data_IF_511092401390
#
_entry.id   IF_511092401390
#
_cell.length_a   1.000
_cell.length_b   1.000
_cell.length_c   1.000
_cell.angle_alpha   90.00
_cell.angle_beta   90.00
_cell.angle_gamma   90.00
#
_symmetry.space_group_name_H-M   'P 1'
#
loop_
_entity.id
_entity.type
_entity.pdbx_description
1 polymer ?
#
# COMPACT_ATOMS: atom_id res chain seq x y z
N UNK A 1 -25.29 15.49 9.36
CA UNK A 1 -24.32 14.88 9.61
C UNK A 1 -24.34 14.07 11.15
N UNK A 2 -24.78 13.28 11.39
CA UNK A 2 -24.40 12.58 12.57
C UNK A 2 -23.32 12.78 13.14
N UNK A 3 -23.10 12.68 14.71
CA UNK A 3 -22.09 12.99 15.36
C UNK A 3 -21.28 12.07 15.40
N UNK A 4 -20.16 11.85 15.02
CA UNK A 4 -19.51 10.99 14.74
C UNK A 4 -19.17 9.74 15.78
N UNK A 5 -19.46 8.14 16.17
CA UNK A 5 -19.91 7.49 16.81
C UNK A 5 -18.31 7.22 17.78
N UNK A 6 -17.95 7.81 18.82
CA UNK A 6 -16.91 8.29 19.93
C UNK A 6 -16.19 7.06 20.01
N UNK A 7 -16.99 6.03 20.36
CA UNK A 7 -16.58 4.55 21.18
C UNK A 7 -15.49 3.77 19.72
N UNK A 8 -16.45 3.85 18.43
CA UNK A 8 -15.60 3.33 17.04
C UNK A 8 -14.56 4.22 16.97
N UNK A 9 -14.44 5.21 16.94
CA UNK A 9 -13.15 6.54 16.69
C UNK A 9 -12.26 5.94 17.53
N UNK A 10 -12.16 5.92 18.66
CA UNK A 10 -11.67 5.74 20.09
C UNK A 10 -10.78 4.09 19.66
N UNK A 11 -12.11 3.40 18.99
CA UNK A 11 -11.39 1.51 19.22
C UNK A 11 -10.78 1.56 17.96
N UNK A 12 -10.73 2.24 16.94
CA UNK A 12 -9.80 2.47 15.52
C UNK A 12 -8.32 2.98 15.89
N UNK A 13 -8.48 4.24 16.08
CA UNK A 13 -7.31 4.74 16.96
C UNK A 13 -6.68 3.81 17.55
N UNK A 14 -6.92 3.12 18.83
CA UNK A 14 -6.27 2.30 19.27
C UNK A 14 -5.64 1.37 19.06
N UNK A 15 -6.31 0.69 17.96
CA UNK A 15 -5.59 -0.40 17.08
C UNK A 15 -4.58 0.23 16.26
N UNK A 16 -4.67 0.86 15.62
CA UNK A 16 -3.78 1.72 14.61
C UNK A 16 -2.62 2.20 15.73
N UNK A 17 -2.79 2.98 16.66
CA UNK A 17 -1.60 3.17 17.83
C UNK A 17 -1.14 1.66 18.19
N UNK A 18 -1.52 0.66 18.63
CA UNK A 18 -1.05 -0.63 18.63
C UNK A 18 -0.16 -0.88 17.56
N UNK A 19 -1.12 -1.07 16.64
CA UNK A 19 -0.11 -1.47 15.15
C UNK A 19 1.28 -0.70 14.68
N UNK A 20 1.19 0.46 14.76
CA UNK A 20 2.08 1.42 14.34
C UNK A 20 3.33 0.69 15.55
N UNK A 21 3.11 0.74 16.70
CA UNK A 21 4.28 -0.09 17.38
C UNK A 21 5.02 -1.63 16.72
N UNK A 22 3.69 -2.05 16.86
CA UNK A 22 4.15 -3.64 16.39
C UNK A 22 5.22 -3.38 15.22
N UNK A 23 4.52 -2.43 13.97
CA UNK A 23 4.87 -2.78 12.70
C UNK A 23 6.55 -1.63 13.20
N UNK A 24 6.55 -0.82 13.65
CA UNK A 24 8.21 -0.43 13.76
C UNK A 24 9.28 -1.23 14.39
N UNK A 25 8.34 -2.23 15.67
CA UNK A 25 9.57 -2.82 16.02
C UNK A 25 9.91 -3.76 14.75
N UNK A 26 9.31 -4.81 14.61
CA UNK A 26 8.73 -5.59 13.41
C UNK A 26 10.04 -5.45 12.41
N UNK A 27 9.89 -3.74 11.79
CA UNK A 27 10.28 -3.47 10.57
C UNK A 27 11.67 -2.93 11.05
N UNK A 28 12.29 -2.69 11.94
CA UNK A 28 13.73 -2.66 12.34
C UNK A 28 14.21 -3.60 13.01
N UNK A 29 13.49 -4.36 13.22
CA UNK A 29 14.05 -5.21 13.66
C UNK A 29 14.72 -6.23 12.79
N UNK A 30 13.90 -6.54 11.36
CA UNK A 30 13.85 -7.50 10.62
C UNK A 30 15.04 -6.47 9.01
N UNK A 31 15.33 -5.37 9.42
CA UNK A 31 15.85 -4.21 8.58
C UNK A 31 14.65 -4.56 7.35
N UNK A 32 13.66 -4.29 7.44
CA UNK A 32 12.48 -4.26 5.83
C UNK A 32 12.29 -2.56 5.93
N UNK A 33 13.06 -1.75 5.49
CA UNK A 33 12.87 -0.19 5.43
C UNK A 33 11.77 0.17 4.70
N UNK A 34 11.74 -0.63 3.51
CA UNK A 34 10.83 0.02 2.73
C UNK A 34 9.23 -0.23 2.84
N UNK A 35 8.76 -1.42 3.31
CA UNK A 35 7.71 -1.81 3.72
C UNK A 35 7.27 -1.20 5.43
N UNK A 36 8.79 -0.74 5.66
CA UNK A 36 8.48 0.22 7.22
C UNK A 36 7.94 1.42 7.32
N UNK A 37 9.04 1.98 5.90
CA UNK A 37 8.19 3.55 5.67
C UNK A 37 6.31 3.62 5.08
N UNK A 38 6.36 2.64 4.42
CA UNK A 38 5.08 2.60 4.06
C UNK A 38 4.00 2.29 4.89
N UNK A 39 3.88 1.16 6.22
CA UNK A 39 3.56 0.74 7.21
C UNK A 39 3.61 1.64 8.13
N UNK A 40 5.05 2.79 8.45
CA UNK A 40 4.83 3.64 9.40
C UNK A 40 3.57 5.15 8.72
N UNK A 41 4.03 5.41 7.58
CA UNK A 41 3.12 6.18 7.35
C UNK A 41 1.35 6.00 7.22
N UNK A 42 1.34 5.25 6.56
CA UNK A 42 0.39 4.50 6.65
C UNK A 42 -1.02 4.83 7.87
N UNK A 43 -0.21 4.39 8.89
CA UNK A 43 -0.29 4.23 10.18
C UNK A 43 -0.43 5.81 10.82
N UNK A 44 0.52 6.58 10.57
CA UNK A 44 0.11 8.34 11.18
C UNK A 44 -0.60 8.67 10.58
N UNK A 45 -1.44 8.31 9.14
CA UNK A 45 -2.18 9.23 8.87
C UNK A 45 -3.39 8.54 9.25
N UNK A 46 -3.98 7.17 9.28
CA UNK A 46 -4.97 6.91 10.06
C UNK A 46 -5.05 7.32 11.33
N UNK A 47 -4.21 7.66 12.42
CA UNK A 47 -4.39 7.73 13.62
C UNK A 47 -4.43 9.49 13.58
N UNK A 48 -3.97 10.51 12.87
CA UNK A 48 -4.07 11.74 12.41
C UNK A 48 -5.67 11.53 12.22
N UNK A 49 -6.32 10.99 11.02
CA UNK A 49 -7.63 10.74 10.58
C UNK A 49 -8.99 10.37 11.63
N UNK A 50 -8.33 9.53 12.78
CA UNK A 50 -9.58 9.44 13.59
C UNK A 50 -9.50 10.23 15.00
N UNK A 51 -8.06 10.81 15.32
CA UNK A 51 -8.16 11.73 16.14
C UNK A 51 -8.61 13.34 15.48
N UNK A 52 -8.77 13.71 14.72
CA UNK A 52 -9.48 14.51 13.68
C UNK A 52 -11.29 14.56 13.34
N UNK A 53 -11.32 12.94 13.46
CA UNK A 53 -12.85 12.19 13.68
C UNK A 53 -12.92 12.62 15.17
N UNK A 54 -12.65 12.33 16.03
CA UNK A 54 -12.63 12.41 17.57
C UNK A 54 -13.18 13.74 17.98
N UNK A 55 -11.99 14.85 17.31
CA UNK A 55 -12.02 16.35 17.15
C UNK A 55 -13.52 17.34 16.86
N UNK A 56 -13.91 16.42 15.68
CA UNK A 56 -15.44 16.65 15.30
C UNK A 56 -16.24 16.39 16.03
N UNK A 57 -16.49 14.94 16.86
CA UNK A 57 -17.52 14.85 17.87
C UNK A 57 -17.92 15.75 18.95
N UNK A 58 -16.59 16.35 18.98
CA UNK A 58 -16.75 17.54 20.43
C UNK A 58 -17.19 18.71 20.12
N UNK A 59 -17.72 19.15 18.23
CA UNK A 59 -17.59 20.48 17.90
C UNK A 59 -16.72 21.42 16.96
N UNK A 60 -15.61 20.74 16.90
CA UNK A 60 -13.95 21.08 16.59
C UNK A 60 -14.04 20.80 15.04
N UNK A 61 -13.96 22.05 14.50
CA UNK A 61 -12.93 21.86 13.20
C UNK A 61 -11.97 20.95 12.69
N UNK A 62 -12.41 19.55 12.06
CA UNK A 62 -11.37 18.30 11.82
C UNK A 62 -11.61 17.76 10.63
N UNK A 63 -12.76 18.14 9.91
CA UNK A 63 -13.59 17.49 8.33
C UNK A 63 -12.51 17.57 7.00
N UNK A 64 -11.47 18.82 6.77
CA UNK A 64 -10.67 18.55 5.67
C UNK A 64 -9.42 17.82 6.18
N UNK A 65 -9.04 17.54 7.68
CA UNK A 65 -7.94 16.86 8.51
C UNK A 65 -8.52 15.23 7.54
N UNK A 66 -9.42 15.32 8.40
CA UNK A 66 -9.85 13.83 8.08
C UNK A 66 -10.29 13.31 6.65
N UNK A 67 -10.63 14.13 5.92
CA UNK A 67 -10.89 13.59 4.57
C UNK A 67 -9.50 13.06 3.79
N UNK A 68 -8.75 13.79 3.75
CA UNK A 68 -7.21 14.31 3.47
C UNK A 68 -6.66 12.44 4.05
N UNK A 69 -6.29 12.72 5.36
CA UNK A 69 -5.04 11.33 5.96
C UNK A 69 -5.94 10.31 5.64
N UNK A 70 -7.28 10.25 6.19
CA UNK A 70 -7.78 9.18 5.80
C UNK A 70 -7.96 8.41 4.33
N UNK A 71 -7.98 9.12 3.55
CA UNK A 71 -7.68 8.87 2.22
C UNK A 71 -6.55 8.61 1.26
N UNK A 72 -5.60 9.71 2.07
CA UNK A 72 -4.19 9.01 1.94
C UNK A 72 -3.21 7.80 2.71
N UNK A 73 -3.76 7.58 3.52
CA UNK A 73 -3.33 6.02 4.25
C UNK A 73 -2.88 5.13 3.35
N UNK A 74 -3.90 4.52 2.84
CA UNK A 74 -4.47 3.09 2.45
C UNK A 74 -3.68 2.90 1.33
N UNK A 75 -3.13 4.10 0.87
CA UNK A 75 -2.13 3.97 -0.77
C UNK A 75 -0.59 3.67 -0.44
N UNK A 76 -0.31 4.31 0.92
CA UNK A 76 0.83 3.58 1.73
C UNK A 76 0.91 2.20 1.87
N UNK A 77 -0.27 1.30 2.76
CA UNK A 77 -0.70 0.23 2.75
C UNK A 77 -0.73 -0.55 1.34
N UNK A 78 -0.93 -0.14 0.44
CA UNK A 78 -0.70 -0.78 -0.91
C UNK A 78 0.67 -0.95 -1.20
N UNK A 79 1.08 0.20 -1.25
CA UNK A 79 2.44 0.45 -1.71
C UNK A 79 3.53 -0.80 -1.01
N UNK A 80 3.44 -0.64 0.48
CA UNK A 80 3.98 -2.06 1.56
C UNK A 80 3.49 -3.63 0.96
N UNK A 81 2.73 -3.45 0.26
CA UNK A 81 1.83 -4.56 -0.28
C UNK A 81 3.01 -4.59 -1.57
N UNK A 82 2.82 -3.72 -2.76
CA UNK A 82 3.41 -3.83 -3.72
C UNK A 82 5.11 -4.26 -3.60
N UNK A 83 5.69 -3.99 -2.94
CA UNK A 83 7.00 -4.18 -2.50
C UNK A 83 7.21 -6.02 -1.85
N UNK A 84 6.23 -5.89 -1.32
CA UNK A 84 5.75 -7.73 -1.08
C UNK A 84 5.79 -8.64 -2.30
N UNK A 85 4.89 -8.02 -3.08
CA UNK A 85 4.36 -8.66 -4.43
C UNK A 85 5.90 -9.08 -5.04
N UNK A 86 6.71 -7.91 -5.41
CA UNK A 86 7.97 -8.34 -5.81
C UNK A 86 9.21 -9.14 -5.15
N UNK A 87 8.78 -9.35 -4.16
CA UNK A 87 9.80 -9.81 -3.54
C UNK A 87 9.63 -11.51 -3.12
N UNK A 88 7.78 -11.73 -3.57
CA UNK A 88 7.47 -12.91 -3.76
C UNK A 88 7.96 -13.49 -5.55
N UNK A 89 7.90 -12.45 -6.49
CA UNK A 89 7.86 -12.53 -7.79
C UNK A 89 9.95 -13.49 -7.74
N UNK A 90 10.27 -13.04 -6.80
CA UNK A 90 11.80 -13.22 -6.79
C UNK A 90 12.03 -14.22 -6.23
N UNK A 91 11.31 -14.73 -5.36
CA UNK A 91 10.98 -16.12 -4.96
C UNK A 91 10.50 -17.18 -5.31
N UNK A 92 9.81 -16.97 -6.38
CA UNK A 92 9.06 -18.24 -7.32
C UNK A 92 10.06 -17.99 -8.82
N UNK A 93 10.34 -16.89 -9.16
CA UNK A 93 10.84 -16.90 -10.58
C UNK A 93 10.21 -16.13 -10.96
N UNK A 94 11.37 -15.25 -12.19
CA UNK A 94 10.42 -13.99 -13.14
C UNK A 94 9.40 -14.90 -14.27
N UNK A 95 9.88 -16.09 -14.70
CA UNK A 95 9.16 -16.32 -15.91
C UNK A 95 7.96 -17.25 -15.40
N UNK A 96 7.41 -17.12 -14.37
CA UNK A 96 6.08 -17.16 -13.84
C UNK A 96 5.46 -15.73 -13.76
N UNK A 97 6.68 -14.31 -14.09
CA UNK A 97 5.17 -13.01 -13.91
C UNK A 97 5.84 -12.41 -15.44
N UNK A 98 4.66 -11.53 -16.15
CA UNK A 98 4.84 -11.48 -17.09
C UNK A 98 5.71 -9.58 -17.32
N UNK A 99 6.02 -9.30 -15.90
CA UNK A 99 6.91 -8.23 -16.22
C UNK A 99 7.59 -8.51 -14.65
N UNK A 100 8.78 -7.62 -14.69
CA UNK A 100 9.81 -8.03 -14.03
C UNK A 100 9.26 -7.13 -12.89
N UNK A 101 9.63 -7.79 -11.65
CA UNK A 101 9.17 -7.16 -10.29
C UNK A 101 9.36 -6.06 -9.90
N UNK A 102 10.52 -5.43 -10.86
CA UNK A 102 10.67 -4.02 -10.18
C UNK A 102 9.29 -2.97 -11.25
N UNK A 103 9.17 -3.56 -12.70
CA UNK A 103 8.14 -2.48 -13.12
C UNK A 103 6.64 -3.00 -12.35
N UNK A 104 6.53 -3.51 -11.86
CA UNK A 104 5.14 -3.57 -10.98
C UNK A 104 5.17 -2.66 -10.40
N UNK A 105 6.40 -2.67 -9.22
CA UNK A 105 6.24 -1.52 -8.12
C UNK A 105 6.11 -0.26 -8.44
N UNK A 106 7.07 -0.16 -9.29
CA UNK A 106 7.10 1.06 -9.82
C UNK A 106 5.89 1.67 -10.17
N UNK A 107 5.61 1.38 -11.33
CA UNK A 107 4.27 1.53 -12.02
C UNK A 107 3.25 1.49 -11.55
N UNK A 108 2.80 1.04 -10.24
CA UNK A 108 1.58 0.70 -9.50
C UNK A 108 1.71 2.08 -8.57
N UNK A 109 2.95 1.86 -7.87
CA UNK A 109 3.34 3.22 -6.72
C UNK A 109 3.02 4.39 -7.49
N UNK A 110 3.71 4.49 -8.92
CA UNK A 110 3.38 5.76 -9.58
C UNK A 110 2.10 6.55 -9.67
N UNK A 111 1.06 5.65 -10.53
CA UNK A 111 -0.20 5.56 -10.15
C UNK A 111 -1.11 6.11 -9.05
N UNK A 112 -0.73 5.52 -8.07
CA UNK A 112 -1.21 5.58 -6.48
C UNK A 112 -0.62 6.87 -6.23
N UNK A 113 0.82 7.37 -6.72
CA UNK A 113 1.34 8.73 -6.04
C UNK A 113 0.71 9.61 -6.86
N UNK A 114 0.27 9.60 -8.28
CA UNK A 114 -0.35 10.91 -9.17
C UNK A 114 -1.99 11.02 -8.52
N UNK A 115 -2.86 9.73 -8.13
CA UNK A 115 -3.85 9.91 -7.75
C UNK A 115 -4.27 10.09 -6.18
N UNK A 116 -2.92 9.81 -5.54
CA UNK A 116 -2.80 11.06 -4.26
C UNK A 116 -2.65 12.49 -4.00
N UNK A 117 -1.86 12.73 -5.40
CA UNK A 117 -1.35 14.42 -5.26
C UNK A 117 -3.06 14.84 -5.78
N UNK A 118 -3.73 14.03 -6.92
CA UNK A 118 -5.20 14.44 -7.00
C UNK A 118 -5.96 14.66 -6.26
N UNK A 119 -5.95 13.77 -5.04
CA UNK A 119 -6.80 13.76 -3.92
C UNK A 119 -6.60 14.93 -2.63
N UNK A 120 -5.21 15.14 -2.83
CA UNK A 120 -4.48 15.50 -1.83
C UNK A 120 -4.91 17.38 -2.89
N UNK A 121 -4.46 17.69 -3.95
CA UNK A 121 -5.27 18.57 -4.22
C UNK A 121 -6.23 19.41 -4.48
N UNK A 122 -7.51 18.21 -4.50
CA UNK A 122 -8.88 18.15 -4.93
C UNK A 122 -9.47 18.38 -3.21
N UNK A 123 -9.11 17.73 -2.13
CA UNK A 123 -9.60 18.01 -0.71
C UNK A 123 -8.99 19.37 -0.72
N UNK A 124 -7.80 19.87 -0.59
CA UNK A 124 -7.53 21.44 -0.24
C UNK A 124 -8.26 21.94 -0.60
N UNK A 125 -9.38 21.78 -1.63
CA UNK A 125 -10.19 22.95 -2.44
C UNK A 125 -11.74 22.93 -1.65
N UNK A 126 -11.98 21.67 -0.98
CA UNK A 126 -13.24 21.45 -0.12
C UNK A 126 -12.82 22.29 1.48
N UNK A 127 -11.91 23.07 1.32
CA UNK A 127 -12.01 24.23 2.32
C UNK A 127 -12.35 25.22 1.82
N UNK A 128 -12.92 25.67 0.96
CA UNK A 128 -12.82 27.09 -0.04
C UNK A 128 -14.60 27.26 0.75
N UNK A 129 -14.81 28.81 0.50
CA UNK A 129 -16.37 28.98 0.77
C UNK A 129 -17.40 29.27 -0.67
N UNK A 130 -16.28 29.49 -1.93
CA UNK A 130 -16.99 28.80 -2.96
C UNK A 130 -17.40 27.67 -3.59
N UNK A 131 -18.99 28.22 -3.91
CA UNK A 131 -19.47 26.24 -3.94
C UNK A 131 -19.02 25.92 -5.62
N UNK A 132 -18.33 27.03 -6.41
CA UNK A 132 -17.52 26.07 -7.50
C UNK A 132 -16.24 25.90 -7.38
N UNK A 133 -15.25 26.59 -6.29
CA UNK A 133 -14.31 25.73 -5.90
C UNK A 133 -14.28 24.16 -5.58
N UNK A 134 -15.27 24.51 -4.51
CA UNK A 134 -15.62 23.22 -3.73
C UNK A 134 -16.11 22.17 -4.86
N UNK A 135 -16.87 22.27 -6.07
CA UNK A 135 -17.48 21.49 -6.86
C UNK A 135 -16.37 21.03 -7.51
N UNK A 136 -15.21 21.68 -7.93
CA UNK A 136 -13.95 21.69 -8.84
C UNK A 136 -13.33 20.33 -7.56
N UNK A 137 -13.18 20.81 -7.01
CA UNK A 137 -12.43 19.68 -5.94
C UNK A 137 -12.90 18.81 -5.56
N UNK A 138 -14.09 18.45 -5.34
CA UNK A 138 -15.16 17.20 -5.65
C UNK A 138 -14.56 16.34 -6.38
N UNK A 139 -14.73 16.90 -8.07
CA UNK A 139 -14.25 16.27 -9.25
C UNK A 139 -12.99 15.64 -9.09
N UNK A 140 -11.81 16.43 -9.10
CA UNK A 140 -10.54 16.40 -8.82
C UNK A 140 -10.25 15.11 -7.93
N UNK A 141 -11.02 15.27 -6.83
CA UNK A 141 -10.50 14.20 -5.60
C UNK A 141 -11.40 12.95 -5.93
N UNK A 142 -12.62 12.44 -7.23
CA UNK A 142 -12.89 11.82 -7.48
C UNK A 142 -12.25 10.98 -8.49
N UNK A 143 -11.89 11.76 -9.09
CA UNK A 143 -10.82 11.21 -10.55
C UNK A 143 -9.47 10.87 -9.56
N UNK A 144 -8.62 11.20 -8.70
CA UNK A 144 -7.78 10.74 -7.72
C UNK A 144 -8.04 9.12 -6.99
N UNK A 145 -9.35 8.90 -6.72
CA UNK A 145 -9.62 8.15 -6.36
C UNK A 145 -10.44 6.85 -7.39
N UNK A 146 -10.75 7.20 -8.39
CA UNK A 146 -10.82 6.05 -9.39
C UNK A 146 -9.66 6.05 -10.19
N UNK A 147 -9.03 6.64 -10.44
CA UNK A 147 -7.58 6.03 -10.74
C UNK A 147 -6.97 5.13 -9.49
N UNK A 148 -6.60 5.55 -8.64
CA UNK A 148 -6.64 4.87 -7.39
C UNK A 148 -6.96 3.14 -7.12
N UNK A 149 -8.49 3.18 -7.91
CA UNK A 149 -9.09 2.26 -8.00
C UNK A 149 -8.68 1.31 -9.07
N UNK A 150 -8.67 1.76 -10.11
CA UNK A 150 -8.07 0.94 -11.30
C UNK A 150 -6.72 0.54 -11.30
N UNK A 151 -6.00 1.43 -10.11
CA UNK A 151 -4.88 0.63 -10.44
C UNK A 151 -4.44 -0.71 -9.42
N UNK A 152 -5.19 -0.64 -8.28
CA UNK A 152 -5.16 -1.41 -7.74
C UNK A 152 -6.17 -2.96 -7.79
N UNK A 153 -7.15 -2.14 -8.34
CA UNK A 153 -7.94 -3.27 -9.53
C UNK A 153 -7.16 -4.03 -10.80
N UNK A 154 -6.63 -3.32 -10.98
CA UNK A 154 -5.15 -4.13 -12.28
C UNK A 154 -4.10 -4.78 -11.67
N UNK A 155 -3.31 -4.47 -10.66
CA UNK A 155 -2.74 -4.81 -9.72
C UNK A 155 -3.70 -6.45 -8.93
N UNK A 156 -4.76 -6.60 -8.63
CA UNK A 156 -5.12 -7.78 -8.24
C UNK A 156 -5.03 -8.86 -9.08
N UNK A 157 -6.13 -8.02 -10.03
CA UNK A 157 -5.92 -9.41 -11.58
C UNK A 157 -4.54 -9.55 -11.74
N UNK A 158 -3.66 -9.05 -11.97
CA UNK A 158 -1.94 -9.65 -12.41
C UNK A 158 -1.48 -10.44 -10.84
N UNK A 159 -1.85 -10.15 -9.93
CA UNK A 159 -1.83 -10.56 -8.49
C UNK A 159 -2.01 -12.47 -8.65
N UNK A 160 -3.16 -12.25 -8.91
CA UNK A 160 -4.13 -13.69 -8.89
C UNK A 160 -3.57 -14.29 -10.24
N UNK A 161 -3.93 -13.91 -11.34
CA UNK A 161 -3.14 -14.41 -12.51
C UNK A 161 -1.30 -15.18 -12.02
N UNK A 162 -0.60 -14.27 -11.66
CA UNK A 162 0.45 -14.58 -11.22
C UNK A 162 0.15 -16.18 -9.78
N UNK A 163 -0.46 -15.61 -9.44
CA UNK A 163 -0.69 -17.21 -8.20
C UNK A 163 -0.76 -18.06 -8.70
N UNK A 164 -2.14 -18.21 -9.72
CA UNK A 164 -2.54 -19.11 -10.68
C UNK A 164 -1.29 -19.87 -11.43
N UNK A 165 -0.60 -19.24 -11.79
CA UNK A 165 0.43 -19.84 -12.78
C UNK A 165 1.24 -20.28 -11.66
N UNK A 166 1.37 -20.16 -10.58
CA UNK A 166 2.59 -20.53 -9.78
C UNK A 166 2.23 -21.81 -8.84
N UNK A 167 0.68 -21.71 -8.72
CA UNK A 167 0.12 -22.92 -8.13
C UNK A 167 0.00 -23.99 -9.22
N UNK A 168 -0.01 -24.15 -10.76
CA UNK A 168 -0.53 -25.04 -11.56
C UNK A 168 1.16 -24.96 -12.03
N UNK A 169 2.10 -24.86 -11.88
CA UNK A 169 3.38 -25.37 -12.08
C UNK A 169 4.04 -25.50 -10.59
N UNK A 170 3.62 -26.41 -9.64
CA UNK A 170 4.58 -26.61 -8.40
C UNK A 170 5.79 -27.43 -8.50
N UNK A 171 5.70 -28.05 -9.52
CA UNK A 171 7.32 -28.99 -9.90
C UNK A 171 8.35 -28.37 -10.37
N UNK A 172 8.13 -26.85 -11.39
CA UNK A 172 8.81 -25.67 -11.34
C UNK A 172 9.71 -25.01 -10.82
N UNK A 173 9.31 -24.57 -9.50
CA UNK A 173 9.53 -23.99 -8.35
C UNK A 173 11.37 -23.94 -8.32
N UNK A 174 11.82 -22.91 -8.18
CA UNK A 174 13.16 -22.54 -7.44
C UNK A 174 13.77 -23.39 -6.60
N UNK A 175 14.66 -24.60 -6.70
CA UNK A 175 14.87 -25.14 -5.66
C UNK A 175 16.14 -24.41 -4.62
N UNK A 176 16.52 -23.06 -5.05
CA UNK A 176 16.80 -22.47 -4.32
C UNK A 176 16.07 -21.64 -2.76
N UNK A 177 14.66 -22.18 -2.96
CA UNK A 177 13.82 -21.18 -2.33
C UNK A 177 12.67 -22.21 -1.82
N UNK A 178 13.16 -23.73 -2.35
CA UNK A 178 12.05 -24.59 -1.85
C UNK A 178 11.20 -24.81 -0.09
N UNK A 179 12.76 -24.53 0.37
CA UNK A 179 12.25 -24.38 2.06
C UNK A 179 11.79 -23.39 2.72
N UNK A 180 11.64 -22.52 1.94
CA UNK A 180 10.89 -20.92 2.37
C UNK A 180 9.44 -21.04 1.48
N UNK A 181 9.35 -21.70 0.64
CA UNK A 181 7.94 -22.20 -0.22
C UNK A 181 6.77 -22.91 0.22
N UNK A 182 7.51 -24.13 0.95
CA UNK A 182 6.94 -24.57 1.69
C UNK A 182 6.58 -24.66 3.06
N UNK A 183 6.98 -23.23 3.90
CA UNK A 183 6.81 -23.13 5.36
C UNK A 183 5.63 -22.82 5.32
N UNK A 184 5.30 -23.04 6.93
CA UNK A 184 3.91 -22.64 7.17
C UNK A 184 3.94 -20.72 7.19
N UNK A 185 4.76 -20.24 7.50
CA UNK A 185 4.99 -18.54 7.81
C UNK A 185 4.47 -18.33 6.23
N UNK A 186 5.30 -18.25 5.50
CA UNK A 186 5.27 -18.59 4.58
C UNK A 186 4.11 -18.29 3.69
N UNK A 187 3.44 -19.27 3.64
CA UNK A 187 1.94 -19.62 3.13
C UNK A 187 1.07 -18.62 3.83
N UNK A 188 1.16 -18.57 5.79
CA UNK A 188 0.66 -17.56 6.04
C UNK A 188 0.61 -16.04 5.80
N UNK A 189 1.56 -15.74 5.23
CA UNK A 189 1.80 -14.55 4.45
C UNK A 189 1.25 -14.26 3.31
N UNK A 190 1.22 -14.93 2.58
CA UNK A 190 0.61 -14.80 1.01
C UNK A 190 -1.16 -14.97 1.72
N UNK A 191 -1.35 -15.84 2.72
CA UNK A 191 -2.57 -15.92 3.22
C UNK A 191 -3.00 -14.43 3.58
N UNK A 192 -2.17 -13.82 4.50
CA UNK A 192 -2.58 -12.26 5.04
C UNK A 192 -2.24 -11.63 3.64
N UNK A 193 -1.76 -11.47 2.97
CA UNK A 193 -1.00 -10.46 1.86
C UNK A 193 -2.54 -10.18 0.96
N UNK A 194 -3.13 -11.57 0.57
CA UNK A 194 -4.28 -11.79 -0.35
C UNK A 194 -5.20 -11.08 0.59
N UNK A 195 -5.80 -11.14 2.02
CA UNK A 195 -6.76 -10.76 3.17
C UNK A 195 -6.52 -9.02 2.98
N UNK A 196 -4.83 -8.74 3.46
CA UNK A 196 -4.97 -7.27 3.43
C UNK A 196 -5.19 -6.41 1.72
N UNK A 197 -4.77 -7.32 0.51
CA UNK A 197 -5.06 -6.31 -0.90
C UNK A 197 -6.69 -6.64 -1.27
N UNK A 198 -7.49 -7.64 -0.53
CA UNK A 198 -8.84 -7.67 -1.47
C UNK A 198 -9.89 -6.58 -0.23
N UNK A 199 -8.99 -6.28 1.22
CA UNK A 199 -9.97 -5.20 1.99
C UNK A 199 -9.69 -4.38 1.78
N UNK A 200 -8.74 -3.87 1.77
CA UNK A 200 -7.91 -2.70 0.71
C UNK A 200 -9.03 -2.19 -0.47
N UNK A 201 -9.16 -2.76 -1.27
CA UNK A 201 -9.95 -2.93 -2.43
C UNK A 201 -11.01 -2.93 -2.65
N UNK A 202 -12.15 -3.43 -1.18
CA UNK A 202 -13.18 -3.23 -1.15
C UNK A 202 -13.36 -1.82 -0.49
N UNK A 203 -12.31 -1.61 0.40
CA UNK A 203 -12.52 0.02 1.03
C UNK A 203 -12.56 1.03 0.16
N UNK A 204 -11.76 0.88 -1.08
CA UNK A 204 -11.01 1.72 -2.27
C UNK A 204 -12.16 2.38 -2.96
N UNK A 205 -12.99 1.00 -3.26
CA UNK A 205 -14.11 0.94 -4.05
C UNK A 205 -15.33 1.80 -3.76
N UNK A 206 -15.58 1.40 -2.35
CA UNK A 206 -16.46 2.11 -1.05
C UNK A 206 -16.28 3.55 -1.04
N UNK A 207 -15.25 4.33 -0.89
CA UNK A 207 -14.44 5.33 -1.03
C UNK A 207 -15.26 5.91 -2.52
N UNK A 208 -14.72 5.31 -3.43
CA UNK A 208 -15.39 5.74 -4.82
C UNK A 208 -16.90 5.93 -5.14
N UNK A 209 -17.45 4.86 -4.46
CA UNK A 209 -19.08 5.17 -4.19
C UNK A 209 -19.89 6.20 -3.76
N UNK A 210 -18.95 6.51 -2.02
CA UNK A 210 -19.52 7.04 -1.36
C UNK A 210 -18.93 8.66 -1.59
N UNK A 211 -18.38 8.86 -2.39
CA UNK A 211 -17.80 10.13 -2.75
C UNK A 211 -18.63 10.56 -4.51
N UNK A 212 -18.79 9.34 -5.17
CA UNK A 212 -19.79 9.47 -6.17
C UNK A 212 -21.49 9.86 -5.84
N UNK A 213 -21.91 9.33 -4.70
CA UNK A 213 -23.08 9.21 -4.62
C UNK A 213 -23.31 10.87 -3.62
N UNK A 214 -22.25 11.25 -3.52
CA UNK A 214 -22.25 13.32 -3.25
C UNK A 214 -22.51 13.00 -1.24
N UNK A 215 -22.15 14.34 -0.89
CA UNK A 215 -21.86 14.56 1.12
C UNK A 215 -23.50 13.90 1.43
N UNK A 216 -24.63 14.42 0.36
CA UNK A 216 -26.06 14.12 1.07
C UNK A 216 -26.80 12.61 0.48
N UNK A 217 -26.02 11.94 0.57
CA UNK A 217 -26.45 10.47 -0.35
C UNK A 217 -26.89 9.88 1.09
N UNK A 218 -27.78 8.74 0.38
CA UNK A 218 -27.81 7.46 2.07
C UNK A 218 -27.08 6.98 2.27
N UNK A 219 -25.46 6.72 1.66
CA UNK A 219 -24.40 5.75 1.47
C UNK A 219 -23.58 6.97 2.76
N UNK A 220 -23.21 7.99 2.53
CA UNK A 220 -22.06 9.28 3.17
C UNK A 220 -23.47 8.97 4.86
N UNK A 221 -24.82 9.11 4.83
CA UNK A 221 -24.99 9.67 5.98
C UNK A 221 -25.10 8.00 6.92
N UNK A 222 -25.13 7.12 6.34
CA UNK A 222 -24.69 5.75 6.74
C UNK A 222 -23.60 5.13 7.61
N UNK A 223 -23.28 5.91 9.14
CA UNK A 223 -22.16 6.05 9.71
C UNK A 223 -21.84 4.65 10.16
N UNK A 224 -22.51 3.60 10.32
CA UNK A 224 -22.28 2.05 10.39
C UNK A 224 -21.55 1.28 8.99
N UNK A 225 -22.18 1.87 7.67
CA UNK A 225 -21.52 1.39 7.07
C UNK A 225 -19.90 1.88 6.41
N UNK A 226 -19.86 3.33 7.14
CA UNK A 226 -18.66 3.87 7.23
C UNK A 226 -17.61 2.93 8.19
N UNK A 227 -18.64 3.02 9.39
CA UNK A 227 -17.37 2.18 10.78
C UNK A 227 -16.56 0.95 10.33
N UNK A 228 -17.73 0.16 9.36
CA UNK A 228 -17.83 -1.15 8.88
C UNK A 228 -16.70 -0.96 7.39
N UNK A 229 -16.50 0.08 6.37
CA UNK A 229 -16.49 -0.17 5.13
C UNK A 229 -14.67 0.58 5.13
N UNK A 230 -14.82 1.20 5.84
CA UNK A 230 -13.51 2.14 6.15
C UNK A 230 -12.75 2.00 7.02
N UNK A 231 -13.36 1.89 8.45
CA UNK A 231 -12.38 1.74 9.27
C UNK A 231 -11.76 0.30 9.76
N UNK A 232 -12.90 -0.51 9.52
CA UNK A 232 -12.46 -2.05 9.80
C UNK A 232 -11.87 -2.58 8.71
N UNK A 233 -12.26 -2.67 7.42
CA UNK A 233 -11.61 -3.03 6.48
C UNK A 233 -9.97 -2.70 6.51
N UNK A 234 -9.70 -1.69 6.84
CA UNK A 234 -7.90 -1.12 7.06
C UNK A 234 -7.56 -1.87 8.21
N UNK A 235 -7.78 -2.21 9.30
CA UNK A 235 -7.49 -2.72 10.80
C UNK A 235 -7.79 -4.06 10.08
N UNK A 236 -8.46 -5.04 9.54
CA UNK A 236 -8.71 -5.97 8.80
C UNK A 236 -7.11 -6.23 8.26
N UNK A 237 -6.74 -5.20 7.55
CA UNK A 237 -5.78 -5.27 6.50
C UNK A 237 -4.24 -5.26 7.15
N UNK A 238 -4.24 -4.01 7.85
CA UNK A 238 -3.13 -3.58 8.82
C UNK A 238 -2.76 -4.88 9.91
N UNK A 239 -3.65 -5.60 10.21
CA UNK A 239 -3.79 -6.40 11.42
C UNK A 239 -3.44 -7.88 10.49
N UNK A 240 -3.49 -7.91 9.36
CA UNK A 240 -3.10 -9.53 8.66
C UNK A 240 -2.03 -9.01 8.38
N UNK A 241 -1.32 -7.83 8.21
CA UNK A 241 0.02 -7.85 7.53
C UNK A 241 0.92 -7.82 8.42
N UNK A 242 0.60 -6.99 9.86
CA UNK A 242 1.16 -7.43 11.45
C UNK A 242 1.24 -8.73 11.57
N UNK A 243 0.24 -9.91 11.40
CA UNK A 243 0.50 -10.91 12.03
C UNK A 243 1.43 -11.80 10.03
N UNK A 244 1.57 -11.55 9.01
CA UNK A 244 2.10 -11.85 8.03
C UNK A 244 3.39 -10.94 7.76
N UNK A 245 4.10 -10.50 9.08
CA UNK A 245 5.25 -9.54 8.98
C UNK A 245 6.22 -10.19 7.98
N UNK A 246 6.91 -9.58 6.69
CA UNK A 246 7.84 -10.01 5.50
C UNK A 246 8.86 -10.43 6.40
N UNK A 247 9.47 -9.59 7.17
CA UNK A 247 10.70 -10.30 7.97
C UNK A 247 10.31 -11.32 8.38
N UNK A 248 9.61 -11.85 9.28
CA UNK A 248 9.78 -13.28 9.79
C UNK A 248 9.37 -14.15 8.98
N UNK A 249 8.32 -13.94 7.92
CA UNK A 249 8.12 -14.87 6.82
C UNK A 249 9.01 -15.65 6.18
N UNK A 250 10.52 -14.33 5.72
CA UNK A 250 11.31 -14.75 4.68
C UNK A 250 12.38 -15.07 5.45
N UNK A 251 12.37 -15.91 6.73
CA UNK A 251 13.54 -16.55 7.53
C UNK A 251 14.68 -16.06 7.55
N UNK A 252 15.20 -14.58 7.28
CA UNK A 252 16.35 -14.04 7.03
C UNK A 252 16.43 -13.87 5.49
N UNK A 253 15.83 -14.42 4.89
CA UNK A 253 16.32 -14.14 3.35
C UNK A 253 15.27 -13.17 2.81
N UNK A 254 15.25 -12.63 3.27
CA UNK A 254 14.58 -11.24 3.07
C UNK A 254 15.33 -9.87 1.96
N UNK A 255 16.64 -10.04 2.66
CA UNK A 255 17.57 -9.20 1.50
C UNK A 255 17.87 -10.10 0.36
N UNK A 256 18.19 -10.97 0.32
CA UNK A 256 18.09 -12.03 -0.89
C UNK A 256 17.07 -11.64 -1.97
N UNK A 257 15.97 -11.78 -1.10
CA UNK A 257 14.81 -11.84 -2.45
C UNK A 257 14.77 -9.98 -3.06
N UNK A 258 15.44 -9.16 -2.49
CA UNK A 258 15.48 -8.03 -2.73
C UNK A 258 15.98 -7.34 -4.33
N UNK A 259 15.09 -7.38 -5.02
CA UNK A 259 14.93 -6.73 -6.75
C UNK A 259 15.92 -5.88 -6.52
N UNK A 260 17.53 -6.10 -6.66
CA UNK A 260 18.43 -4.49 -6.50
C UNK A 260 17.96 -3.70 -7.78
N UNK A 261 17.79 -2.53 -7.26
CA UNK A 261 18.05 -1.27 -7.90
C UNK A 261 19.36 -1.25 -8.35
N UNK A 262 19.54 -2.13 -9.24
CA UNK A 262 21.10 -2.34 -9.80
C UNK A 262 20.88 -0.59 -10.97
N UNK A 263 22.11 -0.20 -10.22
CA UNK A 263 22.45 1.36 -10.72
C UNK A 263 22.48 0.99 -12.57
N UNK A 264 21.70 1.39 -13.05
CA UNK A 264 22.18 1.60 -14.64
C UNK A 264 23.53 2.67 -14.51
N UNK A 265 24.66 2.34 -14.64
CA UNK A 265 26.04 2.84 -14.39
C UNK A 265 27.14 2.32 -13.57
N UNK A 266 27.64 1.29 -13.95
CA UNK A 266 28.72 0.61 -14.09
C UNK A 266 29.22 0.38 -15.74
N UNK A 267 29.52 1.67 -16.32
CA UNK A 267 30.08 1.59 -17.15
C UNK A 267 31.23 0.90 -17.43
N UNK A 268 31.74 -0.16 -17.17
CA UNK A 268 33.04 -1.15 -17.41
C UNK A 268 34.52 0.07 -17.79
N UNK A 269 34.68 0.68 -17.03
CA UNK A 269 36.45 1.65 -17.53
C UNK A 269 36.84 0.52 -18.57
N UNK A 270 37.65 0.66 -20.06
CA UNK A 270 37.58 0.00 -20.40
C UNK A 270 39.00 -0.11 -20.44
N UNK A 271 39.41 -1.51 -19.88
CA UNK A 271 41.31 -2.00 -19.83
C UNK A 271 42.27 -0.93 -20.10
N UNK A 272 43.25 -0.28 -19.28
CA UNK A 272 44.42 0.04 -19.68
C UNK A 272 45.02 -0.78 -20.70
N UNK A 273 45.11 -0.32 -21.98
CA UNK A 273 46.26 -0.84 -23.03
C UNK A 273 47.14 -0.24 -22.54
N UNK A 274 48.15 -1.14 -22.00
CA UNK A 274 49.70 -0.70 -22.14
C UNK A 274 50.47 -0.44 -23.04
N UNK A 275 50.46 0.56 -23.87
CA UNK A 275 51.57 1.31 -24.76
C UNK A 275 52.78 1.65 -24.02
N UNK A 276 53.33 -0.03 -23.64
CA UNK A 276 55.06 0.21 -23.65
C UNK A 276 55.79 -1.22 -24.27
N UNK A 277 55.36 -1.10 -25.33
CA UNK A 277 56.52 -2.08 -26.35
C UNK A 277 56.27 -1.58 -27.45
N UNK A 278 57.53 -0.46 -27.88
CA UNK A 278 57.68 -0.02 -29.50
C UNK A 278 58.58 1.16 -29.60
N UNK A 279 59.35 1.17 -28.93
CA UNK A 279 60.51 2.15 -29.23
C UNK A 279 62.08 1.32 -29.36
N UNK A 280 62.40 0.65 -29.99
CA UNK A 280 63.92 0.11 -30.17
C UNK A 280 64.34 0.88 -31.66
N UNK A 281 65.48 2.13 -31.42
CA UNK A 281 66.43 2.30 -32.28
C UNK A 281 67.08 3.72 -31.29
#
# INVERSE_FOLDING_TARGET
>A
MDTPNLGGNIFYLACHAILIILQVYGGIRHKTWGYLFGMFCGHAFEIVGFVARIRMHFGQDGFLTYIVTITIGPAFFSAAIYLCLARIITVYGQHYSRFSPRTYTITFMLFDFVALVLQAAGGSMLGSDEQDTINVGLKVMKAGLAAHLAAISIFVILASELAFRIFRRQDDWDPKFRQLQRSLRFNLFMACLKIATITILIRTAYRVAELSAGYHSALAENETAFMLLEGMMIVIATTALAIGHPGTSFQGRYKEADFQLQKTGDVESPTKFDYSSGLVS
#
